data_IF_749113974547
#
_entry.id   IF_749113974547
#
_cell.length_a   1.000
_cell.length_b   1.000
_cell.length_c   1.000
_cell.angle_alpha   90.00
_cell.angle_beta   90.00
_cell.angle_gamma   90.00
#
_symmetry.space_group_name_H-M   'P 1'
#
loop_
_entity.id
_entity.type
_entity.pdbx_description
1 polymer ?
#
# COMPACT_ATOMS: atom_id res chain seq x y z
N UNK A 1 7.25 0.32 -13.96
CA UNK A 1 8.17 1.44 -14.24
C UNK A 1 10.05 0.30 -13.94
N UNK A 2 11.07 0.63 -15.00
CA UNK A 2 12.04 0.31 -14.12
C UNK A 2 12.87 0.98 -12.85
N UNK A 3 12.66 2.47 -12.94
CA UNK A 3 12.90 2.88 -11.78
C UNK A 3 12.34 2.83 -10.24
N UNK A 4 10.81 2.04 -10.40
CA UNK A 4 10.41 1.67 -9.13
C UNK A 4 11.17 0.86 -8.47
N UNK A 5 11.71 -0.87 -8.98
CA UNK A 5 12.45 -1.63 -8.62
C UNK A 5 13.78 -0.49 -8.16
N UNK A 6 14.22 0.46 -8.98
CA UNK A 6 15.31 1.11 -8.48
C UNK A 6 15.38 1.92 -7.19
N UNK A 7 14.38 2.48 -7.07
CA UNK A 7 13.89 3.55 -5.81
C UNK A 7 13.84 2.37 -4.49
N UNK A 8 12.88 1.03 -4.82
CA UNK A 8 12.90 0.24 -3.90
C UNK A 8 13.89 -0.43 -3.40
N UNK A 9 14.65 -0.89 -4.04
CA UNK A 9 15.97 -1.30 -3.88
C UNK A 9 17.20 -0.43 -3.25
N UNK A 10 17.11 0.69 -3.15
CA UNK A 10 17.39 1.81 -2.40
C UNK A 10 17.01 2.14 -0.92
N UNK A 11 15.74 1.39 -0.66
CA UNK A 11 14.93 1.44 0.52
C UNK A 11 15.55 0.39 1.23
N UNK A 12 15.83 0.55 2.41
CA UNK A 12 16.76 0.10 3.32
C UNK A 12 15.65 -0.43 5.31
N UNK A 13 14.66 -1.31 5.03
CA UNK A 13 13.51 -1.36 5.80
C UNK A 13 14.43 -1.78 7.43
N UNK A 14 15.65 -2.20 7.37
CA UNK A 14 16.41 -2.15 8.67
C UNK A 14 16.86 -0.54 9.53
N UNK A 15 16.35 0.24 8.61
CA UNK A 15 16.12 1.86 9.27
C UNK A 15 15.15 1.73 10.19
N UNK A 16 14.33 1.07 9.83
CA UNK A 16 12.87 1.01 10.08
C UNK A 16 12.66 -0.01 11.57
N UNK A 17 13.24 0.04 12.19
CA UNK A 17 13.11 -0.84 14.09
C UNK A 17 12.80 -2.39 13.20
N UNK A 18 13.66 -2.73 12.32
CA UNK A 18 13.52 -4.13 12.44
C UNK A 18 13.99 -4.80 13.54
N UNK A 19 13.06 -5.93 14.06
CA UNK A 19 13.15 -6.94 14.98
C UNK A 19 13.12 -8.34 14.58
N UNK A 20 14.09 -9.22 14.18
CA UNK A 20 14.63 -10.22 13.72
C UNK A 20 13.65 -10.62 12.43
N UNK A 21 12.90 -11.41 12.24
CA UNK A 21 11.87 -11.39 11.14
C UNK A 21 10.66 -10.67 10.96
N UNK A 22 10.34 -9.79 11.98
CA UNK A 22 9.69 -8.52 11.84
C UNK A 22 9.81 -7.20 12.06
N UNK A 23 8.97 -6.48 10.99
CA UNK A 23 9.24 -5.50 10.89
C UNK A 23 7.72 -4.08 11.51
N UNK A 24 8.40 -2.77 12.19
CA UNK A 24 7.19 -1.96 12.63
C UNK A 24 7.21 -1.17 11.69
N UNK A 25 5.53 -1.68 11.72
CA UNK A 25 4.72 -0.38 11.01
C UNK A 25 4.70 0.59 11.67
N UNK A 26 5.16 1.95 10.95
CA UNK A 26 4.93 3.38 10.95
C UNK A 26 3.50 3.54 11.26
N UNK A 27 2.27 2.92 10.20
CA UNK A 27 1.16 3.35 10.28
C UNK A 27 -0.10 2.99 11.57
N UNK A 28 0.35 1.68 11.33
CA UNK A 28 -0.16 0.72 12.85
C UNK A 28 0.45 0.82 13.45
N UNK A 29 1.38 1.22 14.08
CA UNK A 29 2.48 1.13 15.23
C UNK A 29 2.45 -0.18 16.23
N UNK A 30 3.06 -1.06 15.06
CA UNK A 30 2.86 -2.63 15.93
C UNK A 30 3.88 -3.28 14.39
N UNK A 31 4.69 -4.37 15.19
CA UNK A 31 5.61 -5.06 14.35
C UNK A 31 4.70 -6.06 13.82
N UNK A 32 5.42 -6.50 12.59
CA UNK A 32 4.38 -7.26 11.91
C UNK A 32 5.65 -8.43 11.44
N UNK A 33 5.05 -9.54 10.76
CA UNK A 33 5.88 -10.99 10.29
C UNK A 33 6.25 -10.81 8.82
N UNK A 34 8.17 -9.74 8.64
CA UNK A 34 8.24 -9.60 7.51
C UNK A 34 7.83 -10.57 5.98
N UNK A 35 7.13 -10.79 5.47
CA UNK A 35 6.45 -11.54 4.71
C UNK A 35 7.16 -11.16 3.28
N UNK A 36 7.21 -11.37 2.24
CA UNK A 36 7.58 -10.88 1.03
C UNK A 36 6.67 -9.51 0.39
N UNK A 37 5.49 -9.95 0.96
CA UNK A 37 4.55 -8.84 0.20
C UNK A 37 4.28 -7.82 1.43
N UNK A 38 4.68 -7.93 2.60
CA UNK A 38 4.66 -6.70 4.13
C UNK A 38 6.09 -6.02 3.52
N UNK A 39 6.77 -6.94 3.00
CA UNK A 39 7.89 -5.66 2.55
C UNK A 39 7.84 -4.83 1.53
N UNK A 40 6.99 -5.28 0.15
CA UNK A 40 6.71 -4.33 -0.78
C UNK A 40 6.15 -3.12 0.13
N UNK A 41 4.85 -4.16 1.17
CA UNK A 41 4.14 -2.63 1.72
C UNK A 41 4.33 -1.24 2.32
N UNK A 42 5.52 -2.06 3.12
CA UNK A 42 6.42 -1.30 3.97
C UNK A 42 7.78 -0.36 2.86
N UNK A 43 7.88 -0.51 1.94
CA UNK A 43 8.93 -0.31 1.05
C UNK A 43 7.96 0.91 0.30
N UNK A 44 6.79 0.37 -0.30
CA UNK A 44 5.50 1.70 -0.57
C UNK A 44 5.91 2.64 0.16
N UNK A 45 5.35 2.06 1.60
CA UNK A 45 4.50 3.42 2.85
C UNK A 45 6.01 4.55 2.50
N UNK A 46 7.14 3.80 2.32
CA UNK A 46 8.17 4.68 2.78
C UNK A 46 8.41 5.47 1.43
N UNK A 47 8.15 5.00 0.02
CA UNK A 47 8.40 5.93 -1.23
C UNK A 47 7.32 7.08 -0.96
N UNK A 48 6.17 6.89 -0.57
CA UNK A 48 5.00 7.63 -0.56
C UNK A 48 5.45 8.57 -0.01
N UNK A 49 6.07 8.43 1.46
CA UNK A 49 6.18 9.48 2.56
C UNK A 49 7.99 10.67 1.92
N UNK A 50 8.61 9.75 1.13
CA UNK A 50 9.73 10.74 1.00
C UNK A 50 9.86 10.79 -0.81
N UNK A 51 9.73 9.90 -1.71
CA UNK A 51 9.58 10.66 -2.94
C UNK A 51 8.18 11.59 -3.39
N UNK A 52 7.17 11.28 -2.64
CA UNK A 52 5.79 11.82 -3.07
C UNK A 52 5.99 12.75 -2.00
N UNK A 53 6.11 12.88 -1.03
CA UNK A 53 5.81 13.86 -0.03
C UNK A 53 4.32 13.47 0.83
N UNK A 54 4.08 12.39 0.81
CA UNK A 54 2.13 12.34 1.24
C UNK A 54 2.73 12.45 2.92
N UNK A 55 1.57 12.99 3.58
CA UNK A 55 2.45 12.73 5.14
C UNK A 55 1.35 11.84 5.28
N UNK A 56 1.88 11.33 6.62
CA UNK A 56 1.14 9.73 7.43
C UNK A 56 0.27 9.97 7.58
N UNK A 57 -0.42 10.68 8.15
CA UNK A 57 -1.64 11.28 8.60
C UNK A 57 -2.87 10.70 7.73
N UNK A 58 -2.44 10.95 5.73
CA UNK A 58 -3.35 10.43 4.97
C UNK A 58 -3.48 9.34 4.20
N UNK A 59 -2.29 8.27 4.99
CA UNK A 59 -2.02 7.21 4.83
C UNK A 59 -3.18 5.95 5.67
N UNK A 60 -3.57 5.56 5.15
CA UNK A 60 -3.96 3.88 5.78
C UNK A 60 -3.63 2.45 5.44
N UNK A 61 -3.96 1.77 6.01
CA UNK A 61 -3.64 0.49 5.77
C UNK A 61 -4.45 -0.44 6.42
N UNK A 62 -4.34 -1.61 5.38
CA UNK A 62 -5.87 -2.72 5.34
C UNK A 62 -6.65 -1.85 5.90
N UNK A 63 -7.42 -0.82 5.26
CA UNK A 63 -8.52 -0.32 5.15
C UNK A 63 -9.88 -1.05 4.55
N UNK A 64 -10.64 -1.80 5.89
CA UNK A 64 -11.84 -2.52 5.45
C UNK A 64 -12.61 -1.97 4.69
N UNK A 65 -13.39 -2.21 3.51
CA UNK A 65 -14.21 -2.01 2.38
C UNK A 65 -15.59 -1.73 2.91
N UNK A 66 -16.35 -2.41 4.65
CA UNK A 66 -16.82 -2.61 5.28
C UNK A 66 -17.12 -1.48 6.21
N UNK A 67 -16.08 -0.53 5.99
CA UNK A 67 -16.05 0.88 6.45
C UNK A 67 -16.82 1.76 5.48
N UNK A 68 -17.13 1.41 4.28
CA UNK A 68 -17.14 2.78 3.53
C UNK A 68 -18.51 1.90 3.11
N UNK A 69 -19.04 1.00 2.78
CA UNK A 69 -19.79 0.21 2.58
C UNK A 69 -20.50 -1.05 3.16
N UNK A 70 -21.56 -1.03 3.77
CA UNK A 70 -22.22 -2.09 4.59
C UNK A 70 -22.04 -3.48 3.39
N UNK A 71 -21.56 -4.39 4.40
CA UNK A 71 -21.42 -5.91 3.69
C UNK A 71 -20.49 -6.01 2.16
N UNK A 72 -20.09 -5.02 2.32
CA UNK A 72 -18.74 -5.28 1.32
C UNK A 72 -17.46 -5.78 2.49
N UNK A 73 -16.85 -6.69 0.97
CA UNK A 73 -15.95 -7.71 1.63
C UNK A 73 -14.51 -7.09 1.23
N UNK A 74 -13.21 -7.48 2.17
CA UNK A 74 -11.76 -7.14 1.62
C UNK A 74 -11.76 -5.51 2.11
N UNK A 75 -10.12 -6.00 2.12
CA UNK A 75 -9.22 -4.59 2.59
C UNK A 75 -8.12 -4.09 1.27
N UNK A 76 -8.23 -2.68 1.14
CA UNK A 76 -7.58 -2.34 0.73
C UNK A 76 -5.84 -2.06 1.12
N UNK A 77 -4.63 -2.36 0.44
CA UNK A 77 -3.49 -2.54 1.40
C UNK A 77 -3.17 -1.63 1.60
N UNK A 78 -3.11 -0.42 1.19
CA UNK A 78 -3.08 1.04 1.30
C UNK A 78 -3.72 1.88 1.13
N UNK A 79 -4.48 2.76 1.12
CA UNK A 79 -5.63 4.11 0.64
C UNK A 79 -4.87 5.94 1.12
N UNK A 80 -5.02 6.11 0.22
CA UNK A 80 -4.60 7.56 0.23
C UNK A 80 -5.17 8.48 0.55
N UNK A 81 -5.41 9.62 1.34
CA UNK A 81 -6.44 10.35 1.44
C UNK A 81 -6.06 11.96 0.63
N UNK A 82 -6.84 12.78 0.28
CA UNK A 82 -5.95 13.50 -0.62
C UNK A 82 -6.49 14.98 0.82
N UNK A 83 -7.22 14.45 1.53
CA UNK A 83 -7.06 15.67 2.57
C UNK A 83 -6.97 15.49 4.14
N UNK A 84 -6.70 16.05 4.79
CA UNK A 84 -6.80 15.95 6.35
C UNK A 84 -7.91 15.15 7.32
N UNK A 85 -8.40 15.44 6.98
CA UNK A 85 -9.97 14.86 7.21
C UNK A 85 -10.19 13.47 6.69
N UNK A 86 -9.24 13.20 5.94
CA UNK A 86 -9.68 11.63 5.50
C UNK A 86 -11.06 11.03 4.65
N UNK A 87 -11.62 12.13 3.91
CA UNK A 87 -12.67 12.30 3.71
C UNK A 87 -12.86 11.55 2.05
N UNK A 88 -11.76 12.29 0.91
CA UNK A 88 -11.74 12.23 -0.01
C UNK A 88 -10.73 11.48 -0.47
N UNK A 89 -10.91 10.21 -1.51
CA UNK A 89 -9.75 9.27 -1.38
C UNK A 89 -9.33 10.12 -3.01
N UNK A 90 -7.85 9.68 -2.68
CA UNK A 90 -6.98 10.29 -3.85
C UNK A 90 -6.93 9.08 -4.24
N UNK A 91 -6.19 7.68 -3.83
CA UNK A 91 -5.35 6.70 -4.22
C UNK A 91 -5.46 5.10 -3.57
N UNK A 92 -6.16 4.08 -4.35
CA UNK A 92 -5.49 2.88 -3.57
C UNK A 92 -4.64 2.80 -4.01
N UNK A 93 -3.93 1.45 -3.60
CA UNK A 93 -2.87 0.56 -3.97
C UNK A 93 -2.55 -0.75 -3.41
N UNK A 94 -2.37 -1.65 -4.50
CA UNK A 94 -2.55 -2.68 -4.17
C UNK A 94 -1.04 -3.80 -4.34
N UNK A 95 -0.74 -4.08 -3.15
CA UNK A 95 0.81 -5.11 -2.91
C UNK A 95 0.28 -6.26 -3.13
N UNK A 96 1.55 -6.60 -3.61
CA UNK A 96 1.83 -7.91 -3.80
C UNK A 96 3.03 -8.63 -4.02
N UNK A 97 3.41 -9.95 -3.56
CA UNK A 97 4.61 -9.89 -3.08
C UNK A 97 5.65 -10.06 -4.59
N UNK A 98 7.16 -10.03 -4.85
CA UNK A 98 7.85 -9.82 -6.41
C UNK A 98 7.17 -11.02 -7.07
N UNK A 99 6.79 -12.21 -6.22
CA UNK A 99 6.52 -13.64 -7.44
C UNK A 99 5.17 -13.43 -8.05
N UNK A 100 4.33 -12.45 -7.58
CA UNK A 100 3.02 -12.06 -8.32
C UNK A 100 2.59 -11.32 -9.42
N UNK A 101 2.19 -11.57 -10.61
CA UNK A 101 2.12 -10.65 -11.83
C UNK A 101 1.25 -10.04 -11.57
N UNK A 102 1.44 -8.89 -11.02
CA UNK A 102 0.36 -7.42 -11.17
C UNK A 102 -0.19 -7.29 -12.65
N UNK A 103 0.17 -7.27 -13.59
CA UNK A 103 -0.47 -7.26 -14.86
C UNK A 103 -1.56 -8.48 -15.16
N UNK A 104 -1.72 -9.50 -14.34
CA UNK A 104 -2.75 -10.27 -14.12
C UNK A 104 -4.68 -9.63 -14.14
N UNK A 105 -5.56 -10.19 -14.76
CA UNK A 105 -6.50 -9.25 -14.76
C UNK A 105 -7.28 -9.34 -12.88
N UNK A 106 -6.79 -10.46 -12.48
CA UNK A 106 -7.11 -11.02 -10.88
C UNK A 106 -7.24 -9.38 -9.87
N UNK A 107 -5.96 -9.37 -10.15
CA UNK A 107 -5.42 -7.96 -8.86
C UNK A 107 -5.57 -6.47 -9.43
N UNK A 108 -6.23 -6.49 -10.84
CA UNK A 108 -6.33 -5.26 -11.45
C UNK A 108 -7.86 -5.25 -11.19
N UNK A 109 -8.65 -6.15 -11.32
CA UNK A 109 -10.45 -6.79 -10.79
C UNK A 109 -10.65 -6.25 -9.44
N UNK A 110 -9.75 -6.66 -8.60
CA UNK A 110 -9.74 -6.65 -6.86
C UNK A 110 -9.20 -5.01 -6.88
N UNK A 111 -8.44 -4.00 -7.51
CA UNK A 111 -8.31 -3.28 -6.91
C UNK A 111 -9.45 -2.41 -7.66
N UNK A 112 -9.65 -2.14 -8.45
CA UNK A 112 -11.25 -1.94 -9.26
C UNK A 112 -12.14 -1.76 -8.51
N UNK A 113 -12.66 -3.10 -8.26
CA UNK A 113 -13.50 -3.12 -7.16
C UNK A 113 -13.49 -1.83 -5.88
N UNK A 114 -11.85 -2.11 -5.19
CA UNK A 114 -12.22 -0.97 -4.42
C UNK A 114 -12.09 -0.01 -4.84
N UNK A 115 -11.50 0.76 -5.70
CA UNK A 115 -11.55 1.80 -6.17
C UNK A 115 -12.80 2.47 -6.44
N UNK A 116 -13.74 1.93 -6.65
CA UNK A 116 -15.16 1.94 -7.11
C UNK A 116 -15.61 2.13 -6.00
N UNK A 117 -15.56 1.46 -4.97
CA UNK A 117 -16.15 1.49 -3.18
C UNK A 117 -16.08 2.55 -2.30
N UNK A 118 -14.59 3.28 -2.69
CA UNK A 118 -14.28 4.16 -2.12
C UNK A 118 -13.87 5.31 -2.95
N UNK A 119 -14.69 4.94 -4.49
CA UNK A 119 -14.63 6.25 -5.04
C UNK A 119 -13.11 7.47 -5.10
N UNK A 120 -12.10 6.47 -5.78
CA UNK A 120 -10.65 6.87 -5.48
C UNK A 120 -10.30 7.36 -7.13
N UNK A 121 -9.57 8.03 -7.26
CA UNK A 121 -9.31 8.89 -8.78
C UNK A 121 -8.40 8.00 -8.98
N UNK A 122 -7.33 7.20 -8.71
CA UNK A 122 -6.12 6.65 -9.14
C UNK A 122 -6.43 5.08 -7.99
N UNK A 123 -5.48 4.41 -9.03
CA UNK A 123 -5.26 2.86 -8.55
C UNK A 123 -3.36 2.59 -9.06
N UNK A 124 -3.14 2.29 -8.15
CA UNK A 124 -1.06 1.55 -7.67
C UNK A 124 -1.54 0.29 -7.95
N UNK A 125 -0.72 -0.89 -8.91
CA UNK A 125 -0.78 -2.20 -8.57
C UNK A 125 0.90 -2.06 -8.37
N UNK A 126 1.32 -2.63 -7.20
CA UNK A 126 2.64 -2.55 -6.64
C UNK A 126 3.32 -3.98 -6.58
N UNK A 127 4.55 -4.38 -7.05
CA UNK A 127 5.10 -5.80 -6.33
C UNK A 127 6.58 -5.73 -5.80
N UNK A 128 6.70 -4.56 -6.05
CA UNK A 128 8.53 -4.26 -5.52
C UNK A 128 9.47 -4.38 -6.86
N UNK A 129 8.94 -4.75 -8.16
CA UNK A 129 9.71 -4.77 -9.23
C UNK A 129 8.92 -3.77 -10.54
N UNK A 130 7.71 -3.90 -10.53
CA UNK A 130 6.80 -3.12 -11.05
C UNK A 130 5.89 -2.33 -10.51
N UNK A 131 5.18 -1.56 -11.17
CA UNK A 131 3.99 -0.18 -10.38
C UNK A 131 3.11 -0.15 -11.84
#
# INVERSE_FOLDING_TARGET
>A
MKYIEEIFDKIELEKFQRDGDCIYDPIRCFLLAATPEECVRQKTIVFLQQELGIPVNRIFVEESMAHTKKGARGRADIVIYRDDECTDVLMIIECKSPYINILGDEVFKQASGYREILNAEYIMLVNGIEA
#
